data_IF_509566433678
#
_entry.id   IF_509566433678
#
_cell.length_a   1.000
_cell.length_b   1.000
_cell.length_c   1.000
_cell.angle_alpha   90.00
_cell.angle_beta   90.00
_cell.angle_gamma   90.00
#
_symmetry.space_group_name_H-M   'P 1'
#
loop_
_entity.id
_entity.type
_entity.pdbx_description
1 polymer ?
#
# COMPACT_ATOMS: atom_id res chain seq x y z
N UNK A 1 -2.73 1.03 -9.58
CA UNK A 1 -1.79 1.21 -9.34
C UNK A 1 -0.97 1.53 -10.84
N UNK A 2 -1.15 0.62 -11.47
CA UNK A 2 -0.16 0.89 -13.25
C UNK A 2 -0.33 2.36 -13.92
N UNK A 3 -1.51 3.32 -13.46
CA UNK A 3 -1.88 4.09 -14.58
C UNK A 3 -1.38 5.09 -12.96
N UNK A 4 -1.49 5.06 -12.31
CA UNK A 4 -0.66 6.12 -11.13
C UNK A 4 1.02 5.76 -10.90
N UNK A 5 1.57 4.63 -11.48
CA UNK A 5 2.57 4.61 -11.33
C UNK A 5 3.66 4.77 -12.77
N UNK A 6 2.75 5.23 -13.77
CA UNK A 6 2.89 5.47 -14.86
C UNK A 6 3.30 4.51 -15.72
N UNK A 7 3.16 3.28 -15.43
CA UNK A 7 3.42 2.15 -16.27
C UNK A 7 2.38 1.56 -17.28
N UNK A 8 0.98 2.16 -16.50
CA UNK A 8 -0.25 1.65 -17.78
C UNK A 8 -0.50 3.88 -18.25
N UNK A 9 0.14 4.01 -19.55
CA UNK A 9 0.32 5.40 -19.85
C UNK A 9 0.07 5.45 -21.14
N UNK A 10 0.15 6.60 -21.89
CA UNK A 10 -0.39 7.14 -23.19
C UNK A 10 0.77 6.43 -23.81
N UNK A 11 2.01 6.47 -23.98
CA UNK A 11 3.28 6.23 -24.67
C UNK A 11 3.10 4.44 -24.71
N UNK A 12 3.16 3.74 -23.56
CA UNK A 12 3.31 2.62 -23.55
C UNK A 12 2.05 1.97 -23.99
N UNK A 13 0.64 2.46 -24.23
CA UNK A 13 -0.55 1.96 -24.82
C UNK A 13 -0.13 2.34 -26.59
N UNK A 14 0.39 3.35 -26.95
CA UNK A 14 0.46 3.69 -28.28
C UNK A 14 1.78 2.44 -28.72
N UNK A 15 2.59 2.31 -28.24
CA UNK A 15 3.34 1.05 -28.51
C UNK A 15 2.69 -0.12 -28.84
N UNK A 16 2.27 -0.75 -27.72
CA UNK A 16 1.48 -1.82 -27.42
C UNK A 16 0.16 -1.53 -28.53
N UNK A 17 -0.45 -0.87 -28.82
CA UNK A 17 -1.39 -0.80 -30.10
C UNK A 17 -0.52 -1.06 -31.63
N UNK A 18 0.71 -0.66 -31.70
CA UNK A 18 1.60 -0.42 -32.57
C UNK A 18 2.12 -1.93 -32.73
N UNK A 19 2.43 -2.38 -31.52
CA UNK A 19 3.44 -3.87 -31.85
C UNK A 19 2.38 -4.93 -32.02
N UNK A 20 1.28 -4.90 -31.69
CA UNK A 20 -0.02 -6.00 -31.36
C UNK A 20 -0.89 -5.88 -33.02
N UNK A 21 -0.04 -4.95 -34.11
CA UNK A 21 -0.85 -4.18 -35.38
C UNK A 21 -2.40 -4.46 -35.01
N UNK A 22 -3.19 -3.91 -34.15
CA UNK A 22 -4.38 -4.11 -33.76
C UNK A 22 -5.19 -3.16 -35.08
N UNK A 23 -4.33 -2.35 -35.22
CA UNK A 23 -5.22 -1.45 -36.74
C UNK A 23 -5.29 -2.27 -38.09
N UNK A 24 -4.82 -3.33 -38.18
CA UNK A 24 -4.77 -4.22 -38.85
C UNK A 24 -5.74 -4.64 -38.83
N UNK A 25 -6.48 -5.49 -38.02
CA UNK A 25 -7.00 -6.70 -37.61
C UNK A 25 -8.59 -6.08 -37.67
N UNK A 26 -8.69 -4.79 -36.95
CA UNK A 26 -9.96 -4.45 -36.84
C UNK A 26 -10.36 -3.24 -37.58
N UNK A 27 -11.74 -3.05 -38.15
CA UNK A 27 -12.30 -2.25 -39.28
C UNK A 27 -12.54 -1.21 -38.56
N UNK A 28 -12.55 -1.14 -37.35
CA UNK A 28 -13.06 -0.16 -36.08
C UNK A 28 -11.84 0.73 -35.82
N UNK A 29 -11.82 2.18 -34.73
CA UNK A 29 -11.02 2.57 -34.47
C UNK A 29 -11.72 3.16 -33.17
N UNK A 30 -12.37 1.85 -32.28
CA UNK A 30 -12.59 2.40 -31.02
C UNK A 30 -11.64 1.45 -29.87
N UNK A 31 -11.30 1.63 -28.82
CA UNK A 31 -10.70 1.40 -28.32
C UNK A 31 -11.11 1.15 -26.27
N UNK A 32 -11.77 0.40 -25.25
CA UNK A 32 -12.55 0.06 -24.24
C UNK A 32 -10.96 0.26 -23.23
N UNK A 33 -11.19 0.96 -22.28
CA UNK A 33 -9.97 1.61 -21.15
C UNK A 33 -10.64 0.95 -20.27
N UNK A 34 -10.11 0.34 -18.81
CA UNK A 34 -10.70 0.01 -17.89
C UNK A 34 -10.75 1.50 -17.26
N UNK A 35 -11.85 1.98 -16.50
CA UNK A 35 -12.32 3.39 -15.93
C UNK A 35 -10.85 3.58 -15.03
N UNK A 36 -10.69 3.28 -14.33
CA UNK A 36 -9.57 3.21 -13.48
C UNK A 36 -8.23 3.50 -13.98
N UNK A 37 -8.16 3.70 -15.10
CA UNK A 37 -6.41 3.68 -16.15
C UNK A 37 -7.10 5.31 -17.00
N UNK A 38 -8.05 6.05 -16.22
CA UNK A 38 -8.23 7.30 -17.15
C UNK A 38 -7.10 8.13 -16.32
N UNK A 39 -6.64 9.18 -15.16
CA UNK A 39 -5.17 9.14 -14.82
C UNK A 39 -3.94 8.75 -15.29
N UNK A 40 -4.00 7.90 -16.37
CA UNK A 40 -2.32 7.18 -16.77
C UNK A 40 -2.63 7.76 -18.50
N UNK A 41 -3.86 7.92 -18.89
CA UNK A 41 -3.66 7.82 -20.30
C UNK A 41 -4.93 9.10 -21.08
N UNK A 42 -4.28 9.65 -21.56
CA UNK A 42 -4.18 11.02 -22.37
C UNK A 42 -5.38 10.45 -23.29
N UNK A 43 -6.27 10.50 -23.68
CA UNK A 43 -7.41 9.68 -24.29
C UNK A 43 -7.21 10.35 -25.72
N UNK A 44 -7.12 11.92 -25.84
CA UNK A 44 -6.65 13.07 -26.76
C UNK A 44 -5.77 12.61 -27.43
N UNK A 45 -4.61 12.28 -26.66
CA UNK A 45 -2.76 12.05 -27.22
C UNK A 45 -3.03 10.78 -27.86
N UNK A 46 -3.89 9.57 -26.97
CA UNK A 46 -3.92 8.26 -28.31
C UNK A 46 -4.56 8.95 -29.28
N UNK A 47 -5.47 9.14 -29.61
CA UNK A 47 -6.36 9.82 -30.99
C UNK A 47 -5.64 10.62 -31.59
N UNK A 48 -5.29 11.08 -31.36
CA UNK A 48 -3.95 11.95 -32.30
C UNK A 48 -3.11 11.05 -33.06
N UNK A 49 -2.16 10.60 -32.20
CA UNK A 49 -1.51 9.46 -32.40
C UNK A 49 -1.64 8.24 -33.42
N UNK A 50 -2.45 7.79 -33.04
CA UNK A 50 -3.23 6.04 -33.40
C UNK A 50 -4.64 5.72 -33.91
N UNK A 51 -5.38 7.24 -34.20
CA UNK A 51 -6.64 7.54 -34.57
C UNK A 51 -7.22 6.02 -33.79
N UNK A 52 -7.28 5.68 -32.82
CA UNK A 52 -7.95 5.17 -31.58
C UNK A 52 -8.83 6.09 -30.45
N UNK A 53 -10.12 5.94 -30.90
CA UNK A 53 -10.90 7.10 -30.24
C UNK A 53 -11.00 5.92 -28.75
N UNK A 54 -10.27 6.57 -27.30
CA UNK A 54 -10.81 5.94 -26.43
C UNK A 54 -11.97 6.14 -25.47
N UNK A 55 -12.34 4.79 -25.38
CA UNK A 55 -13.95 4.97 -24.03
C UNK A 55 -13.46 4.33 -23.44
N UNK A 56 -13.86 5.17 -22.16
CA UNK A 56 -13.53 4.19 -20.71
C UNK A 56 -14.64 3.11 -20.26
N UNK A 57 -14.47 1.90 -19.97
CA UNK A 57 -15.34 0.93 -19.64
C UNK A 57 -15.53 0.85 -18.13
N UNK A 58 -16.28 -0.19 -17.57
CA UNK A 58 -16.32 -0.68 -16.30
C UNK A 58 -15.57 -0.46 -15.89
N UNK A 59 -15.78 -0.33 -14.06
CA UNK A 59 -14.37 -0.28 -12.65
C UNK A 59 -14.01 -2.11 -13.71
N UNK A 60 -14.97 -2.79 -13.66
CA UNK A 60 -15.00 -4.42 -12.96
C UNK A 60 -15.12 -4.91 -14.51
N UNK A 61 -14.54 -5.88 -14.83
CA UNK A 61 -14.63 -6.47 -16.53
C UNK A 61 -15.55 -7.31 -16.46
N UNK A 62 -16.37 -8.34 -15.50
CA UNK A 62 -17.84 -8.50 -14.91
C UNK A 62 -18.91 -7.69 -15.82
N UNK A 63 -18.60 -5.98 -15.49
CA UNK A 63 -19.58 -5.27 -16.05
C UNK A 63 -19.68 -5.30 -17.66
N UNK A 64 -18.62 -5.58 -18.71
CA UNK A 64 -18.22 -5.53 -19.96
C UNK A 64 -19.72 -5.69 -20.76
N UNK A 65 -20.47 -7.37 -20.70
CA UNK A 65 -21.43 -7.48 -21.35
C UNK A 65 -22.22 -6.58 -21.44
N UNK A 66 -22.74 -6.24 -20.26
CA UNK A 66 -24.38 -5.02 -19.83
C UNK A 66 -24.05 -3.81 -20.67
N UNK A 67 -22.23 -3.63 -20.31
CA UNK A 67 -21.91 -2.45 -21.23
C UNK A 67 -21.69 -1.87 -22.73
N UNK A 68 -21.70 -3.65 -23.23
CA UNK A 68 -21.56 -3.10 -24.55
C UNK A 68 -23.14 -3.20 -25.14
N UNK A 69 -23.75 -4.06 -24.29
CA UNK A 69 -25.60 -4.22 -25.00
C UNK A 69 -26.24 -2.46 -24.79
N UNK A 70 -25.45 -1.77 -23.48
CA UNK A 70 -26.33 -0.29 -23.38
C UNK A 70 -25.25 0.45 -24.10
N UNK A 71 -24.63 0.01 -25.43
CA UNK A 71 -24.40 0.81 -26.40
C UNK A 71 -22.89 1.65 -26.26
N UNK A 72 -22.27 0.84 -25.23
CA UNK A 72 -20.84 1.74 -24.74
C UNK A 72 -21.35 2.68 -24.09
N UNK A 73 -22.23 2.77 -22.87
CA UNK A 73 -22.83 3.83 -21.86
C UNK A 73 -22.56 3.33 -20.58
N UNK A 74 -21.63 3.63 -20.08
CA UNK A 74 -21.23 2.95 -18.32
C UNK A 74 -22.21 3.42 -17.69
N UNK A 75 -23.00 2.77 -16.79
CA UNK A 75 -24.08 3.42 -15.64
C UNK A 75 -23.26 4.00 -14.68
N UNK A 76 -24.24 4.79 -13.49
CA UNK A 76 -23.06 4.87 -12.13
C UNK A 76 -22.66 4.15 -11.65
N UNK A 77 -23.46 2.42 -11.31
CA UNK A 77 -23.07 1.88 -10.77
C UNK A 77 -21.63 0.84 -11.11
N UNK A 78 -21.35 1.09 -12.16
CA UNK A 78 -20.30 1.07 -13.20
C UNK A 78 -18.93 1.53 -13.06
N UNK A 79 -19.48 2.92 -12.59
CA UNK A 79 -18.37 3.72 -12.32
C UNK A 79 -18.02 3.83 -10.96
N UNK A 80 -18.34 3.02 -9.84
CA UNK A 80 -18.47 3.62 -8.62
C UNK A 80 -17.78 2.24 -7.57
N UNK A 81 -16.44 2.36 -6.89
CA UNK A 81 -16.00 1.34 -6.52
C UNK A 81 -16.59 1.30 -4.82
N UNK A 82 -16.90 0.15 -4.57
CA UNK A 82 -17.51 0.23 -2.79
C UNK A 82 -16.45 -0.38 -2.25
N UNK A 83 -15.92 -0.37 -1.94
CA UNK A 83 -14.19 -0.55 -1.52
C UNK A 83 -14.66 -1.07 0.15
N UNK A 84 -15.20 -2.04 0.10
CA UNK A 84 -15.60 -3.21 1.05
C UNK A 84 -14.35 -3.86 1.63
N UNK A 85 -14.06 -4.25 2.58
CA UNK A 85 -13.66 -4.94 3.67
C UNK A 85 -12.87 -6.03 2.80
N UNK A 86 -13.75 -6.37 1.91
CA UNK A 86 -12.99 -7.47 1.24
C UNK A 86 -11.90 -6.74 -0.07
N UNK A 87 -12.59 -5.70 -0.19
CA UNK A 87 -11.77 -5.20 -1.92
C UNK A 87 -10.60 -4.49 -1.22
N UNK A 88 -10.25 -3.92 0.17
CA UNK A 88 -9.09 -3.92 0.53
C UNK A 88 -8.09 -4.48 1.76
N UNK A 89 -8.94 -6.11 1.59
CA UNK A 89 -8.03 -6.99 2.21
C UNK A 89 -7.13 -7.52 0.84
N UNK A 90 -8.26 -7.78 -0.76
CA UNK A 90 -7.50 -7.67 -1.63
C UNK A 90 -5.53 -7.18 -1.93
N UNK A 91 -5.84 -6.08 -1.82
CA UNK A 91 -4.79 -5.24 -2.21
C UNK A 91 -3.54 -5.62 -0.73
N UNK A 92 -3.54 -5.85 0.30
CA UNK A 92 -3.22 -6.08 1.73
C UNK A 92 -1.43 -6.96 1.25
N UNK A 93 -2.04 -8.36 0.50
CA UNK A 93 -0.80 -9.04 -0.02
C UNK A 93 0.52 -8.78 -0.69
N UNK A 94 0.04 -7.60 -1.67
CA UNK A 94 1.50 -6.57 -2.73
C UNK A 94 1.92 -5.74 -1.27
N UNK A 95 1.01 -4.95 0.02
CA UNK A 95 1.83 -4.06 0.17
C UNK A 95 2.81 -4.76 1.36
N UNK A 96 2.08 -6.45 1.93
CA UNK A 96 2.56 -6.91 3.37
C UNK A 96 3.79 -7.37 2.80
N UNK A 97 3.99 -8.18 1.52
CA UNK A 97 5.01 -9.25 0.93
C UNK A 97 6.31 -7.84 0.80
N UNK A 98 5.92 -7.06 -0.16
CA UNK A 98 6.97 -5.77 -0.19
C UNK A 98 7.45 -5.37 1.00
N UNK A 99 6.96 -4.94 2.26
CA UNK A 99 7.19 -4.90 3.37
C UNK A 99 8.07 -5.95 4.14
N UNK A 100 7.58 -7.25 4.00
CA UNK A 100 8.49 -8.31 4.44
C UNK A 100 9.40 -8.49 4.09
N UNK A 101 9.95 -8.78 2.81
CA UNK A 101 11.24 -8.59 1.88
C UNK A 101 11.78 -7.47 2.73
N UNK A 102 11.76 -6.68 3.24
CA UNK A 102 12.69 -5.14 3.48
C UNK A 102 13.11 -5.53 5.14
N UNK A 103 12.12 -6.14 5.70
CA UNK A 103 12.07 -6.35 7.04
C UNK A 103 12.73 -7.87 7.42
N UNK A 104 13.31 -8.87 6.34
CA UNK A 104 13.63 -10.14 6.37
C UNK A 104 15.34 -9.72 6.11
N UNK A 105 15.48 -8.66 5.84
CA UNK A 105 16.74 -8.08 5.28
C UNK A 105 17.12 -7.16 6.60
N UNK A 106 16.33 -6.57 7.53
CA UNK A 106 16.84 -6.10 8.49
C UNK A 106 17.01 -6.65 10.08
N UNK A 107 16.21 -7.71 9.83
CA UNK A 107 16.18 -8.69 11.25
C UNK A 107 17.60 -9.03 11.67
N UNK A 108 18.18 -9.81 10.64
CA UNK A 108 19.70 -10.31 10.42
C UNK A 108 20.74 -9.32 11.71
N UNK A 109 20.57 -8.10 10.89
CA UNK A 109 21.31 -6.80 11.54
C UNK A 109 20.87 -6.30 13.00
N UNK A 110 19.76 -6.32 13.62
CA UNK A 110 19.05 -6.54 14.74
C UNK A 110 19.45 -7.49 15.85
N UNK A 111 19.11 -8.94 14.96
CA UNK A 111 19.58 -10.07 15.96
C UNK A 111 20.82 -10.42 16.72
N UNK A 112 21.98 -9.88 15.34
CA UNK A 112 23.45 -10.00 15.42
C UNK A 112 23.95 -8.85 16.42
N UNK A 113 23.35 -7.43 16.33
CA UNK A 113 23.38 -6.65 17.09
C UNK A 113 23.49 -6.43 18.04
N UNK A 114 21.99 -7.14 18.87
CA UNK A 114 21.56 -7.45 20.20
C UNK A 114 22.39 -8.04 20.55
N UNK A 115 23.03 -9.09 20.12
CA UNK A 115 24.26 -10.46 20.80
C UNK A 115 25.48 -9.03 21.60
N UNK A 116 25.52 -7.86 20.89
CA UNK A 116 26.59 -7.16 21.49
C UNK A 116 26.38 -6.23 22.33
N UNK A 117 24.95 -5.92 23.00
CA UNK A 117 24.49 -5.18 23.90
C UNK A 117 24.06 -5.27 25.06
N UNK A 118 24.35 -6.98 25.39
CA UNK A 118 24.07 -6.91 27.12
C UNK A 118 25.15 -7.46 27.83
N UNK A 119 24.52 -7.58 29.57
CA UNK A 119 25.60 -8.18 30.20
C UNK A 119 25.52 -9.82 30.51
N UNK A 120 24.79 -10.28 29.70
CA UNK A 120 24.36 -12.19 29.67
C UNK A 120 25.39 -12.41 28.05
N UNK A 121 25.52 -14.00 27.93
CA UNK A 121 25.93 -14.57 27.24
C UNK A 121 25.83 -14.02 25.48
N UNK A 122 26.63 -13.83 24.71
CA UNK A 122 26.13 -13.30 23.01
C UNK A 122 24.68 -14.15 22.70
N UNK A 123 24.99 -15.61 22.87
CA UNK A 123 23.28 -16.36 22.76
C UNK A 123 21.79 -15.73 23.53
N UNK A 124 22.20 -15.59 24.70
CA UNK A 124 20.83 -15.15 25.28
C UNK A 124 20.35 -13.68 25.20
N UNK A 125 21.75 -13.22 25.02
CA UNK A 125 21.26 -11.39 24.34
C UNK A 125 20.30 -11.61 22.81
N UNK A 126 20.39 -12.18 22.21
CA UNK A 126 20.22 -12.55 20.93
C UNK A 126 18.88 -13.37 21.25
N UNK A 127 18.52 -14.57 21.97
CA UNK A 127 17.30 -15.24 21.99
C UNK A 127 16.54 -13.70 22.72
N UNK A 128 16.67 -12.90 23.48
CA UNK A 128 16.06 -11.96 24.46
C UNK A 128 15.17 -10.76 23.28
N UNK A 129 16.56 -10.21 23.32
CA UNK A 129 16.55 -8.86 22.67
C UNK A 129 16.28 -8.90 20.78
N UNK A 130 17.13 -10.01 20.42
CA UNK A 130 17.20 -10.00 19.23
C UNK A 130 15.47 -10.82 18.75
N UNK A 131 14.73 -11.84 19.48
CA UNK A 131 13.78 -11.82 19.16
C UNK A 131 12.65 -10.97 19.22
N UNK A 132 12.49 -10.20 20.29
CA UNK A 132 11.50 -8.59 20.68
C UNK A 132 12.17 -8.04 19.60
N UNK A 133 13.43 -7.90 18.67
CA UNK A 133 13.34 -7.16 17.78
C UNK A 133 12.68 -7.43 16.88
N UNK A 134 12.80 -9.06 16.53
CA UNK A 134 12.06 -9.55 15.27
C UNK A 134 10.21 -8.86 15.29
N UNK A 135 9.92 -9.30 16.56
CA UNK A 135 8.46 -9.39 17.04
C UNK A 135 8.18 -7.75 16.98
N UNK A 136 8.97 -7.08 17.18
CA UNK A 136 8.48 -5.18 17.47
C UNK A 136 8.65 -5.06 15.81
N UNK A 137 9.39 -4.99 14.91
CA UNK A 137 9.43 -4.78 13.59
C UNK A 137 8.18 -5.76 12.70
N UNK A 138 7.93 -6.94 13.01
CA UNK A 138 6.60 -7.67 12.77
C UNK A 138 5.66 -6.91 12.72
N UNK A 139 5.58 -6.82 14.56
CA UNK A 139 4.46 -5.86 14.66
C UNK A 139 4.14 -4.37 14.16
N UNK A 140 4.92 -3.81 13.84
CA UNK A 140 5.09 -2.37 13.04
C UNK A 140 4.63 -2.84 11.55
N UNK A 141 4.71 -3.64 11.14
CA UNK A 141 4.84 -3.82 9.58
C UNK A 141 2.95 -4.61 9.59
N UNK A 142 2.53 -5.56 10.40
CA UNK A 142 0.88 -6.06 10.90
C UNK A 142 0.55 -4.98 10.88
N UNK A 143 0.61 -3.80 11.80
CA UNK A 143 -0.47 -2.59 12.08
C UNK A 143 -0.48 -1.54 10.73
N UNK A 144 0.76 -1.19 10.39
CA UNK A 144 0.70 -0.86 8.94
C UNK A 144 0.27 -1.05 7.88
N UNK A 145 0.67 -2.31 7.31
CA UNK A 145 0.45 -2.79 6.03
C UNK A 145 -1.17 -3.69 5.97
N UNK A 146 -1.06 -4.54 7.10
CA UNK A 146 -2.36 -5.32 7.38
C UNK A 146 -3.71 -4.35 8.44
N UNK A 147 -3.51 -4.20 9.35
CA UNK A 147 -4.44 -3.88 10.43
C UNK A 147 -5.26 -1.97 10.08
N UNK A 148 -4.32 -1.22 9.48
CA UNK A 148 -4.36 0.19 8.66
C UNK A 148 -5.52 -0.55 7.58
N UNK A 149 -5.41 -0.76 6.54
CA UNK A 149 -6.31 -0.92 5.40
C UNK A 149 -7.61 -1.46 6.36
N UNK A 150 -7.33 -2.60 6.47
CA UNK A 150 -8.71 -3.42 7.24
C UNK A 150 -9.34 -2.25 8.08
N UNK A 151 -8.91 -1.28 8.77
CA UNK A 151 -9.69 -0.44 9.63
C UNK A 151 -9.85 0.51 9.63
N UNK A 152 -9.46 1.07 8.22
CA UNK A 152 -9.67 2.50 7.65
C UNK A 152 -10.40 3.16 7.92
N UNK A 153 -11.88 2.93 7.50
CA UNK A 153 -12.75 3.76 7.61
C UNK A 153 -13.03 4.06 9.47
N UNK A 154 -13.10 3.00 10.22
CA UNK A 154 -12.95 3.23 11.66
C UNK A 154 -12.10 4.05 12.38
N UNK A 155 -10.74 4.25 11.48
CA UNK A 155 -9.82 4.89 12.38
C UNK A 155 -9.84 6.45 12.07
N UNK A 156 -10.03 7.33 12.92
CA UNK A 156 -9.81 8.76 13.05
C UNK A 156 -8.60 9.08 12.26
N UNK A 157 -9.11 10.69 11.61
CA UNK A 157 -8.29 10.74 11.31
C UNK A 157 -8.02 11.22 9.29
N UNK A 158 -7.81 12.40 9.09
CA UNK A 158 -7.69 11.83 7.28
C UNK A 158 -6.89 11.87 6.98
N UNK A 159 -5.14 12.07 7.45
CA UNK A 159 -4.04 11.37 6.89
C UNK A 159 -4.04 9.58 6.98
N UNK A 160 -3.53 9.23 6.19
CA UNK A 160 -2.92 7.65 6.42
C UNK A 160 -1.78 6.97 7.39
N UNK A 161 -0.81 8.24 7.73
CA UNK A 161 0.41 8.30 8.35
C UNK A 161 -0.09 8.46 9.82
N UNK A 162 -0.90 9.38 10.04
CA UNK A 162 -1.83 9.20 11.59
C UNK A 162 -2.29 7.83 11.67
N UNK A 163 -3.24 7.66 10.60
CA UNK A 163 -3.90 6.06 11.00
C UNK A 163 -2.93 4.90 11.04
N UNK A 164 -2.08 4.89 10.45
CA UNK A 164 -1.09 3.91 10.77
C UNK A 164 0.32 4.21 11.97
N UNK A 165 0.30 5.40 12.29
CA UNK A 165 0.46 5.90 13.71
C UNK A 165 -0.57 5.29 15.18
N UNK A 166 -1.41 5.65 14.68
CA UNK A 166 -2.33 5.52 16.26
C UNK A 166 -2.48 3.66 16.28
N UNK A 167 -2.34 2.70 15.25
CA UNK A 167 -2.09 1.37 15.08
C UNK A 167 -1.10 0.74 15.34
N UNK A 168 -0.05 1.71 14.79
CA UNK A 168 1.28 1.27 15.57
C UNK A 168 1.40 1.44 17.04
N UNK A 169 0.87 2.64 17.20
CA UNK A 169 1.08 2.80 19.10
C UNK A 169 0.15 1.57 19.57
N UNK A 170 -0.84 1.06 18.85
CA UNK A 170 -2.05 0.30 19.33
C UNK A 170 -1.23 -0.92 19.43
N UNK A 171 -0.13 -1.65 18.36
CA UNK A 171 1.01 -2.49 18.13
C UNK A 171 1.92 -2.66 19.27
N UNK A 172 1.97 -1.29 19.67
CA UNK A 172 3.33 -1.23 20.16
C UNK A 172 2.95 -1.46 21.93
N UNK A 173 1.60 -0.89 22.17
CA UNK A 173 1.18 -1.36 23.69
C UNK A 173 0.77 -2.58 23.98
N UNK A 174 0.21 -3.35 23.18
CA UNK A 174 0.32 -4.77 23.16
C UNK A 174 1.44 -5.88 23.12
N UNK A 175 2.36 -5.51 22.30
CA UNK A 175 3.33 -6.45 22.06
C UNK A 175 4.29 -5.71 23.66
N UNK A 176 4.47 -4.30 23.93
CA UNK A 176 4.83 -4.14 25.90
C UNK A 176 4.15 -4.90 26.62
N UNK A 177 2.74 -5.08 26.59
CA UNK A 177 1.78 -5.15 27.34
C UNK A 177 2.26 -7.03 27.77
N UNK A 178 2.60 -7.84 26.86
CA UNK A 178 2.73 -9.29 26.56
C UNK A 178 4.13 -9.38 26.64
N UNK A 179 5.48 -9.01 26.53
CA UNK A 179 6.39 -9.33 26.51
C UNK A 179 7.35 -8.00 27.65
N UNK A 180 6.81 -7.24 28.65
CA UNK A 180 6.86 -6.26 29.06
C UNK A 180 6.37 -6.86 30.56
N UNK A 181 5.85 -7.79 30.93
CA UNK A 181 5.66 -8.72 31.94
C UNK A 181 6.55 -9.60 32.35
N UNK A 182 7.59 -10.28 31.48
CA UNK A 182 8.24 -10.68 31.90
C UNK A 182 10.38 -10.20 32.53
N UNK A 183 10.02 -9.00 31.42
CA UNK A 183 11.13 -8.40 31.82
C UNK A 183 11.21 -7.13 32.61
N UNK A 184 12.03 -7.29 34.12
CA UNK A 184 11.75 -6.53 35.26
C UNK A 184 12.61 -5.03 34.91
N UNK A 185 13.53 -4.52 35.84
CA UNK A 185 13.52 -3.06 35.44
C UNK A 185 14.92 -2.26 34.40
N UNK A 186 15.55 -3.73 34.01
CA UNK A 186 16.35 -3.12 33.01
C UNK A 186 15.65 -3.03 31.42
N UNK A 187 14.93 -3.06 31.20
CA UNK A 187 13.81 -2.96 30.07
C UNK A 187 13.38 -1.34 30.39
N UNK A 188 13.20 -0.61 31.26
CA UNK A 188 13.01 0.59 31.81
C UNK A 188 13.62 1.64 30.60
N UNK A 189 14.90 1.08 30.56
CA UNK A 189 15.76 2.39 29.40
C UNK A 189 15.59 2.83 28.11
N UNK A 190 16.44 3.85 27.49
CA UNK A 190 16.11 4.11 26.49
C UNK A 190 15.61 3.02 25.40
N UNK A 191 16.22 2.03 25.16
CA UNK A 191 15.91 0.98 24.05
C UNK A 191 14.24 0.75 24.26
N UNK A 192 13.78 1.11 25.07
CA UNK A 192 11.85 0.83 25.39
C UNK A 192 11.36 2.17 24.46
N UNK A 193 11.95 3.45 24.81
CA UNK A 193 11.73 4.43 24.09
C UNK A 193 12.36 4.50 22.89
N UNK A 194 13.35 4.11 22.47
CA UNK A 194 13.47 3.89 20.85
C UNK A 194 12.71 2.53 20.21
N UNK A 195 11.88 1.62 20.81
CA UNK A 195 10.45 0.76 20.50
C UNK A 195 9.96 1.50 20.18
N UNK A 196 9.47 2.31 21.32
CA UNK A 196 7.99 3.00 21.25
C UNK A 196 7.81 4.06 20.06
N UNK A 197 8.97 4.58 19.84
CA UNK A 197 8.76 5.82 18.52
C UNK A 197 9.16 5.24 17.19
N UNK A 198 9.90 3.59 17.39
CA UNK A 198 10.17 3.05 15.82
C UNK A 198 8.94 1.97 15.50
N UNK A 199 8.32 1.72 16.37
CA UNK A 199 6.84 0.93 15.52
C UNK A 199 5.79 2.16 15.18
N UNK A 200 5.50 2.85 15.48
CA UNK A 200 4.50 3.89 15.50
C UNK A 200 5.77 4.49 14.16
N UNK A 201 6.24 5.02 14.06
CA UNK A 201 6.95 5.38 12.86
C UNK A 201 7.28 4.69 11.79
N UNK A 202 7.33 3.45 12.10
CA UNK A 202 7.31 2.36 10.81
C UNK A 202 5.82 2.32 10.13
N UNK A 203 4.59 1.83 11.35
CA UNK A 203 3.78 1.88 10.77
C UNK A 203 2.77 2.89 10.22
N UNK A 204 2.99 3.94 10.67
CA UNK A 204 2.80 5.53 9.84
C UNK A 204 3.53 5.37 8.55
N UNK A 205 4.78 5.14 8.17
CA UNK A 205 5.32 4.88 7.05
C UNK A 205 4.54 3.68 6.33
N UNK A 206 4.41 2.72 6.27
CA UNK A 206 3.57 1.58 5.72
C UNK A 206 2.11 1.94 5.71
N UNK A 207 2.04 2.46 6.28
CA UNK A 207 -0.04 2.59 6.10
C UNK A 207 0.26 4.36 5.33
N UNK A 208 0.66 4.97 5.09
CA UNK A 208 1.04 6.05 3.88
C UNK A 208 1.29 5.17 2.61
N UNK A 209 1.84 3.98 2.55
CA UNK A 209 1.69 2.92 0.92
C UNK A 209 0.59 3.15 0.50
N UNK A 210 -1.19 3.03 1.31
CA UNK A 210 -2.01 2.60 0.79
C UNK A 210 -2.66 3.81 0.31
N UNK A 211 -2.03 5.14 0.49
CA UNK A 211 -2.95 6.30 -0.12
C UNK A 211 -3.00 6.18 -1.90
N UNK A 212 -2.02 5.33 -2.41
CA UNK A 212 -2.39 4.87 -3.72
C UNK A 212 -3.08 3.89 -3.84
N UNK A 213 -3.93 2.68 -3.14
CA UNK A 213 -4.67 2.12 -3.29
C UNK A 213 -6.12 2.50 -2.68
N UNK A 214 -6.41 3.64 -2.32
CA UNK A 214 -7.79 4.04 -1.22
C UNK A 214 -8.51 4.84 -2.86
N UNK A 215 -9.70 4.95 -2.36
CA UNK A 215 -10.75 5.59 -3.46
C UNK A 215 -11.37 7.10 -2.90
N UNK A 216 -10.14 7.27 -1.92
CA UNK A 216 -10.78 8.41 -1.11
C UNK A 216 -9.88 9.68 -0.96
N UNK A 217 -8.64 9.59 -1.62
CA UNK A 217 -7.56 10.14 -1.50
C UNK A 217 -7.41 10.91 -3.00
N UNK A 218 -6.81 12.54 -2.81
CA UNK A 218 -6.57 13.21 -3.94
C UNK A 218 -5.41 13.73 -3.92
N UNK A 219 -4.66 13.31 -5.45
CA UNK A 219 -3.20 13.67 -5.75
C UNK A 219 -2.61 14.78 -4.46
N UNK A 220 -3.30 15.89 -4.39
CA UNK A 220 -2.87 16.95 -4.11
C UNK A 220 -2.84 16.75 -2.42
N UNK A 221 -4.03 16.43 -2.20
CA UNK A 221 -3.85 15.90 -0.50
C UNK A 221 -2.78 14.32 0.21
N UNK A 222 -2.41 13.72 -0.55
CA UNK A 222 -1.15 12.95 -0.69
C UNK A 222 0.26 13.67 -0.90
N UNK A 223 0.05 14.21 -1.71
CA UNK A 223 1.48 15.50 -1.57
C UNK A 223 1.49 16.50 -0.43
N UNK A 224 0.57 16.82 0.50
CA UNK A 224 0.24 17.61 1.11
C UNK A 224 0.90 16.77 2.55
N UNK A 225 0.30 15.45 2.49
CA UNK A 225 0.59 14.75 3.45
C UNK A 225 2.01 13.94 3.70
N UNK A 226 2.67 13.51 2.61
CA UNK A 226 3.63 13.23 1.84
C UNK A 226 5.17 14.16 2.46
N UNK A 227 4.66 15.66 2.43
CA UNK A 227 5.45 16.88 3.03
C UNK A 227 6.07 16.67 4.36
N UNK A 228 5.36 16.24 5.04
CA UNK A 228 5.56 16.27 6.39
C UNK A 228 5.49 14.78 7.14
N UNK A 229 5.48 14.08 6.61
CA UNK A 229 5.38 12.49 7.17
C UNK A 229 6.17 12.32 6.64
N UNK A 230 6.65 12.06 5.37
CA UNK A 230 8.14 11.54 5.21
C UNK A 230 9.01 12.08 5.80
N UNK A 231 10.32 11.50 5.80
CA UNK A 231 11.51 12.27 6.07
C UNK A 231 12.37 12.77 5.09
#
# INVERSE_FOLDING_TARGET
CAAGKGTFGTEELLIRLKESGLGKVVGHRELILPQLGAPGVAAHDVKNHSGFKVIYGPIRAEDLPAFLDSGLKATLAMRRKSFTIRERAVVIPIEFVQALRAILLIIPVFLIGSGFGGSASFASNVWKHGLFAAAALFTAVFSGAVLTPLLLPYIPGRAFAVKGFLLGVLGALFLFGIWGREEGAAFLGLDRIAWILLIPALSAFLGMNFTGASTYTSLSGVKKEMRWAVP
#
